data_IF_468551426274
#
_entry.id   IF_468551426274
#
_cell.length_a   1.000
_cell.length_b   1.000
_cell.length_c   1.000
_cell.angle_alpha   90.00
_cell.angle_beta   90.00
_cell.angle_gamma   90.00
#
_symmetry.space_group_name_H-M   'P 1'
#
loop_
_entity.id
_entity.type
_entity.pdbx_description
1 polymer ?
#
# COMPACT_ATOMS: atom_id res chain seq x y z
N UNK A 1 4.53 -8.76 7.63
CA UNK A 1 3.83 -7.69 7.86
C UNK A 1 4.83 -6.33 8.27
N UNK A 2 5.34 -6.54 9.62
CA UNK A 2 6.44 -5.83 10.09
C UNK A 2 7.83 -5.30 9.58
N UNK A 3 8.69 -6.88 9.31
CA UNK A 3 9.61 -6.19 8.05
C UNK A 3 9.40 -6.06 6.33
N UNK A 4 8.29 -6.32 6.11
CA UNK A 4 8.10 -5.59 5.07
C UNK A 4 7.49 -4.10 4.91
N UNK A 5 7.18 -3.22 6.20
CA UNK A 5 6.90 -2.29 6.63
C UNK A 5 8.12 -1.53 6.31
N UNK A 6 9.18 -1.75 7.47
CA UNK A 6 10.53 -1.78 6.99
C UNK A 6 11.59 -1.40 5.80
N UNK A 7 11.29 -2.64 5.16
CA UNK A 7 11.97 -2.73 3.91
C UNK A 7 10.99 -1.76 2.79
N UNK A 8 9.91 -1.81 2.77
CA UNK A 8 8.84 -0.80 1.79
C UNK A 8 8.48 -2.07 0.76
N UNK A 9 8.58 -3.37 0.88
CA UNK A 9 8.00 -4.32 0.28
C UNK A 9 6.69 -4.45 0.03
N UNK A 10 6.23 -3.82 -1.23
CA UNK A 10 4.35 -3.42 -1.19
C UNK A 10 4.49 -4.69 -1.75
N UNK A 11 3.01 -5.17 -0.52
CA UNK A 11 2.06 -6.38 -0.40
C UNK A 11 0.93 -6.10 0.49
N UNK A 12 -0.12 -6.77 -0.51
CA UNK A 12 -0.90 -6.94 -0.26
C UNK A 12 -1.76 -7.77 0.88
N UNK A 13 -1.51 -8.12 1.93
CA UNK A 13 -1.89 -9.02 2.77
C UNK A 13 -3.93 -9.11 3.15
N UNK A 14 -4.42 -10.47 2.55
CA UNK A 14 -5.59 -10.86 3.15
C UNK A 14 -6.07 -11.38 3.48
N UNK A 15 -7.44 -11.37 5.13
CA UNK A 15 -8.03 -11.91 5.91
C UNK A 15 -9.20 -12.29 5.73
N UNK A 16 -10.09 -13.69 6.01
CA UNK A 16 -11.54 -13.46 5.80
C UNK A 16 -11.65 -13.64 7.04
N UNK A 17 -13.15 -12.67 7.28
CA UNK A 17 -13.63 -12.49 8.79
C UNK A 17 -15.07 -13.12 8.76
N UNK A 18 -15.78 -13.22 9.77
CA UNK A 18 -17.12 -13.81 10.21
C UNK A 18 -18.04 -12.89 9.39
N UNK A 19 -19.06 -13.47 8.91
CA UNK A 19 -19.96 -12.81 8.24
C UNK A 19 -20.69 -11.88 9.46
N UNK A 20 -21.03 -10.31 9.32
CA UNK A 20 -21.23 -9.32 9.64
C UNK A 20 -22.61 -9.48 10.01
N UNK A 21 -24.15 -10.30 8.93
CA UNK A 21 -25.29 -10.81 9.70
C UNK A 21 -25.11 -11.49 10.94
N UNK A 22 -23.93 -12.14 11.18
CA UNK A 22 -24.98 -13.10 12.13
C UNK A 22 -24.04 -12.86 13.94
N UNK A 23 -24.77 -12.36 14.56
CA UNK A 23 -24.92 -11.78 15.82
C UNK A 23 -23.84 -12.54 17.02
N UNK A 24 -24.01 -14.14 16.77
CA UNK A 24 -24.03 -15.05 17.59
C UNK A 24 -22.59 -15.12 18.34
N UNK A 25 -21.60 -15.43 16.82
CA UNK A 25 -19.93 -15.65 17.11
C UNK A 25 -19.26 -14.01 16.70
N UNK A 26 -18.53 -13.80 18.40
CA UNK A 26 -18.03 -12.52 18.07
C UNK A 26 -17.18 -12.33 16.87
N UNK A 27 -17.22 -11.37 16.50
CA UNK A 27 -15.78 -11.02 15.25
C UNK A 27 -14.83 -9.90 15.71
N UNK A 28 -13.92 -10.52 15.20
CA UNK A 28 -12.41 -9.41 15.56
C UNK A 28 -12.83 -8.45 14.51
N UNK A 29 -11.90 -7.16 15.11
CA UNK A 29 -11.80 -5.75 14.41
C UNK A 29 -10.65 -6.62 13.85
N UNK A 30 -10.16 -7.25 12.77
CA UNK A 30 -8.84 -7.27 11.97
C UNK A 30 -8.02 -6.53 11.11
N UNK A 31 -8.88 -5.47 10.80
CA UNK A 31 -8.24 -4.40 10.00
C UNK A 31 -8.02 -3.02 10.95
N UNK A 32 -8.04 -3.01 12.87
CA UNK A 32 -7.73 -2.48 13.96
C UNK A 32 -6.66 -2.96 14.29
N UNK A 33 -6.60 -4.30 13.90
CA UNK A 33 -5.27 -5.15 14.49
C UNK A 33 -4.48 -4.93 13.66
N UNK A 34 -4.32 -5.23 12.29
CA UNK A 34 -3.24 -5.17 11.21
C UNK A 34 -3.00 -3.20 11.19
N UNK A 35 -3.82 -2.75 11.78
CA UNK A 35 -3.24 -0.85 11.65
C UNK A 35 -1.56 -0.94 11.96
N UNK A 36 -1.16 -1.29 12.84
CA UNK A 36 0.19 -1.14 13.18
C UNK A 36 1.13 -1.58 12.55
N UNK A 37 0.82 -2.30 11.61
CA UNK A 37 1.73 -3.10 10.75
C UNK A 37 1.70 -2.95 9.07
N UNK A 38 0.67 -2.01 9.04
CA UNK A 38 0.25 -2.13 7.43
C UNK A 38 0.14 -0.02 7.37
N UNK A 39 0.49 0.48 5.75
CA UNK A 39 0.40 1.39 5.67
C UNK A 39 -1.43 1.42 5.30
N UNK A 40 -2.22 0.84 4.82
CA UNK A 40 -3.48 1.11 4.60
C UNK A 40 -4.29 -0.23 5.44
N UNK A 41 -4.99 0.05 5.99
CA UNK A 41 -6.06 -1.25 6.50
C UNK A 41 -7.52 -1.28 6.32
N UNK A 42 -7.93 -2.13 5.54
CA UNK A 42 -9.66 -1.86 5.60
C UNK A 42 -10.20 -3.14 5.44
N UNK A 43 -11.45 -3.46 5.33
CA UNK A 43 -12.38 -4.51 5.91
C UNK A 43 -13.57 -3.70 4.76
N UNK A 44 -13.78 -5.21 3.93
CA UNK A 44 -14.95 -5.46 2.84
C UNK A 44 -15.87 -6.29 3.70
N UNK A 45 -17.05 -5.25 3.84
CA UNK A 45 -18.30 -6.02 4.24
C UNK A 45 -19.40 -6.47 3.34
N UNK A 46 -19.23 -5.90 1.95
CA UNK A 46 -20.03 -6.51 0.75
C UNK A 46 -19.28 -6.85 -0.57
N UNK A 47 -20.36 -7.83 -1.75
CA UNK A 47 -19.22 -8.37 -2.64
C UNK A 47 -19.15 -6.99 -3.26
N UNK A 48 -19.92 -6.23 -3.70
CA UNK A 48 -19.79 -4.68 -4.91
C UNK A 48 -18.29 -4.30 -4.75
N UNK A 49 -17.83 -3.83 -3.30
CA UNK A 49 -16.83 -3.36 -2.66
C UNK A 49 -15.30 -3.99 -3.26
N UNK A 50 -15.24 -5.64 -3.51
CA UNK A 50 -13.79 -6.26 -3.86
C UNK A 50 -13.65 -5.48 -4.78
N UNK A 51 -13.76 -5.33 -6.14
CA UNK A 51 -13.20 -4.56 -7.06
C UNK A 51 -12.18 -2.68 -6.62
N UNK A 52 -13.15 -2.35 -6.15
CA UNK A 52 -12.09 -1.19 -6.27
C UNK A 52 -11.47 -1.08 -4.56
N UNK A 53 -11.75 -2.05 -3.67
CA UNK A 53 -10.75 -1.95 -1.97
C UNK A 53 -9.25 -2.51 -3.32
N UNK A 54 -10.18 -3.51 -3.70
CA UNK A 54 -8.75 -4.59 -3.85
C UNK A 54 -8.01 -3.61 -4.81
N UNK A 55 -8.28 -2.61 -5.46
CA UNK A 55 -7.33 -2.01 -6.89
C UNK A 55 -6.92 -1.04 -6.00
N UNK A 56 -7.74 -0.20 -4.80
CA UNK A 56 -7.14 0.64 -3.99
C UNK A 56 -5.78 -0.20 -3.17
N UNK A 57 -5.74 -1.39 -2.06
CA UNK A 57 -4.99 -2.07 -1.64
C UNK A 57 -3.39 -2.09 -2.89
N UNK A 58 -3.56 -2.29 -3.74
CA UNK A 58 -2.42 -2.46 -4.56
C UNK A 58 -1.34 -1.18 -5.44
N UNK A 59 -2.98 0.22 -5.54
CA UNK A 59 -2.34 1.00 -5.44
C UNK A 59 -1.65 2.01 -3.97
N UNK A 60 -1.89 1.62 -3.17
CA UNK A 60 -1.62 2.15 -1.76
C UNK A 60 -0.43 1.31 -1.54
N UNK A 61 -0.43 -0.15 -1.37
CA UNK A 61 0.98 -0.91 -1.43
C UNK A 61 2.57 -0.10 -2.49
N UNK A 62 1.83 -0.14 -3.25
CA UNK A 62 2.66 0.93 -4.46
C UNK A 62 3.25 2.02 -4.80
N UNK A 63 2.49 3.07 -4.15
CA UNK A 63 2.73 4.82 -3.75
C UNK A 63 3.95 4.65 -2.43
N UNK A 64 4.89 5.54 -3.40
CA UNK A 64 5.73 6.02 -2.22
C UNK A 64 5.14 6.63 -0.81
N UNK A 65 5.56 6.51 0.43
CA UNK A 65 6.79 5.22 0.61
C UNK A 65 5.71 4.07 0.51
N UNK A 66 6.59 2.92 -0.55
CA UNK A 66 6.12 1.46 -0.51
C UNK A 66 6.13 0.66 0.86
N UNK A 67 5.11 0.22 0.81
CA UNK A 67 4.73 -1.04 1.57
C UNK A 67 3.72 -1.81 2.19
N UNK A 68 3.60 -2.65 3.36
CA UNK A 68 2.30 -3.94 3.34
C UNK A 68 1.25 -2.95 3.21
N UNK A 69 -0.60 -3.65 2.78
CA UNK A 69 -1.39 -3.10 3.10
C UNK A 69 -2.12 -4.30 3.63
N UNK A 70 -3.32 -3.83 4.53
CA UNK A 70 -4.19 -5.01 5.01
C UNK A 70 -5.76 -5.00 4.54
N UNK A 71 -6.19 -5.86 3.99
CA UNK A 71 -7.69 -6.28 3.40
C UNK A 71 -8.67 -7.40 3.89
N UNK A 72 -9.15 -6.73 4.94
CA UNK A 72 -10.31 -8.16 5.48
C UNK A 72 -11.49 -7.95 4.33
N UNK A 73 -12.14 -9.43 4.63
CA UNK A 73 -13.28 -9.38 3.93
C UNK A 73 -13.94 -10.05 4.80
N UNK A 74 -15.55 -9.91 4.94
CA UNK A 74 -16.08 -10.42 5.82
C UNK A 74 -16.77 -11.83 4.78
N UNK A 75 -17.31 -12.80 5.81
CA UNK A 75 -17.70 -14.36 4.98
C UNK A 75 -18.75 -14.06 3.86
N UNK A 76 -19.66 -13.13 4.25
CA UNK A 76 -21.00 -12.64 3.43
C UNK A 76 -20.23 -11.92 2.11
N UNK A 77 -19.02 -11.15 2.01
CA UNK A 77 -18.78 -10.48 0.71
C UNK A 77 -17.51 -11.51 0.00
N UNK A 78 -17.63 -12.67 0.20
CA UNK A 78 -17.31 -13.84 -0.60
C UNK A 78 -19.13 -14.91 -1.15
N UNK A 79 -19.80 -14.72 -0.85
CA UNK A 79 -21.29 -15.28 -0.49
C UNK A 79 -22.16 -14.57 -1.40
N UNK A 80 -22.29 -13.36 -1.36
CA UNK A 80 -23.22 -12.09 -2.34
C UNK A 80 -22.56 -12.20 -3.36
N UNK A 81 -23.55 -11.49 -4.45
CA UNK A 81 -23.20 -11.54 -5.68
C UNK A 81 -23.35 -10.36 -6.19
N UNK A 82 -22.55 -9.22 -6.12
CA UNK A 82 -22.85 -8.04 -7.19
C UNK A 82 -22.28 -7.60 -8.82
N UNK A 83 -23.23 -6.63 -9.17
CA UNK A 83 -23.60 -6.39 -10.65
C UNK A 83 -22.08 -5.08 -11.18
N UNK A 84 -20.51 -5.47 -10.86
CA UNK A 84 -19.74 -4.78 -11.12
C UNK A 84 -19.27 -4.68 -12.35
N UNK A 85 -19.04 -2.89 -12.03
CA UNK A 85 -17.62 -2.85 -13.46
C UNK A 85 -16.42 -2.60 -13.06
N UNK A 86 -15.70 -3.73 -13.25
CA UNK A 86 -14.07 -3.77 -13.15
C UNK A 86 -13.14 -2.93 -14.16
N UNK A 87 -12.35 -2.18 -13.48
CA UNK A 87 -11.73 -0.97 -13.80
C UNK A 87 -10.37 -1.56 -14.23
N UNK A 88 -9.97 -1.57 -14.19
CA UNK A 88 -8.28 -1.50 -15.05
C UNK A 88 -7.60 -0.43 -13.74
N UNK A 89 -6.14 -1.01 -12.78
CA UNK A 89 -5.38 -0.53 -12.50
C UNK A 89 -4.37 0.98 -13.03
N UNK A 90 -4.72 2.13 -12.75
CA UNK A 90 -3.51 3.25 -13.31
C UNK A 90 -2.20 2.74 -12.89
N UNK A 91 -1.14 3.21 -13.65
CA UNK A 91 -0.14 3.53 -12.73
C UNK A 91 -0.03 4.43 -11.70
N UNK A 92 1.33 4.01 -10.98
CA UNK A 92 1.15 4.94 -9.07
C UNK A 92 2.12 5.87 -10.15
N UNK A 93 1.71 7.11 -10.13
CA UNK A 93 2.45 8.65 -10.29
C UNK A 93 3.79 8.51 -9.13
N UNK A 94 4.70 8.48 -9.60
CA UNK A 94 6.00 8.83 -8.16
C UNK A 94 5.77 10.48 -8.72
N UNK A 95 5.84 10.51 -7.42
CA UNK A 95 6.67 12.13 -7.38
C UNK A 95 7.83 12.80 -7.75
N UNK A 96 8.14 13.20 -9.00
CA UNK A 96 9.22 13.82 -9.60
C UNK A 96 9.27 14.67 -8.77
N UNK A 97 11.00 15.25 -7.83
CA UNK A 97 11.98 16.08 -7.47
C UNK A 97 11.43 17.24 -8.23
N UNK A 98 11.08 18.18 -8.05
CA UNK A 98 11.24 19.90 -9.56
C UNK A 98 13.08 19.55 -9.76
N UNK A 99 13.20 20.02 -11.02
CA UNK A 99 14.79 20.10 -11.51
C UNK A 99 15.37 21.10 -10.59
N UNK A 100 14.76 22.15 -9.86
CA UNK A 100 15.33 23.56 -9.62
C UNK A 100 15.93 22.69 -8.12
N UNK A 101 15.31 21.95 -7.62
CA UNK A 101 15.94 21.16 -5.87
C UNK A 101 17.33 20.28 -6.09
N UNK A 102 16.95 19.55 -7.83
CA UNK A 102 18.24 18.48 -8.02
C UNK A 102 19.63 19.95 -8.04
N UNK A 103 19.68 20.87 -8.77
CA UNK A 103 20.66 21.95 -9.29
C UNK A 103 21.33 22.06 -7.77
N UNK A 104 20.40 22.40 -6.92
CA UNK A 104 21.11 23.22 -5.30
C UNK A 104 21.60 21.82 -4.62
N UNK A 105 21.38 20.96 -5.08
CA UNK A 105 21.93 19.63 -4.46
C UNK A 105 23.38 19.31 -4.79
N UNK A 106 23.31 19.57 -6.50
CA UNK A 106 24.37 19.56 -7.36
C UNK A 106 25.29 20.45 -6.84
N UNK A 107 25.54 21.74 -6.40
CA UNK A 107 25.87 22.94 -6.52
C UNK A 107 26.78 22.56 -4.94
N UNK A 108 25.67 22.49 -3.97
CA UNK A 108 26.91 21.79 -2.80
C UNK A 108 27.20 20.98 -2.48
N UNK A 109 26.99 19.51 -3.21
CA UNK A 109 27.76 18.64 -3.09
C UNK A 109 28.53 18.65 -4.07
N UNK A 110 29.30 19.79 -5.57
CA UNK A 110 30.31 20.19 -5.98
C UNK A 110 31.08 21.03 -5.30
N UNK A 111 30.64 21.87 -3.99
CA UNK A 111 31.74 22.93 -3.43
C UNK A 111 31.99 22.21 -2.09
N UNK A 112 31.62 20.78 -1.70
CA UNK A 112 31.88 20.45 -0.72
C UNK A 112 33.14 19.59 -0.47
N UNK A 113 34.02 20.06 0.52
CA UNK A 113 35.60 19.85 0.63
C UNK A 113 35.46 17.89 1.02
N UNK A 114 34.81 17.73 2.08
CA UNK A 114 34.57 16.59 2.19
C UNK A 114 33.52 15.42 2.36
N UNK A 115 32.10 15.37 1.61
CA UNK A 115 31.16 15.07 1.37
C UNK A 115 30.98 13.83 1.91
N UNK A 116 29.65 13.14 2.53
CA UNK A 116 29.88 12.19 2.92
C UNK A 116 28.32 11.76 2.51
N UNK A 117 27.86 10.03 1.86
CA UNK A 117 26.61 9.80 1.61
C UNK A 117 26.79 8.77 2.38
N UNK A 118 25.10 9.24 2.82
CA UNK A 118 24.65 7.99 4.18
C UNK A 118 23.72 7.13 3.17
N UNK A 119 23.82 5.75 2.67
CA UNK A 119 22.56 5.23 1.86
C UNK A 119 21.78 4.01 2.59
N UNK A 120 20.87 4.69 2.36
CA UNK A 120 19.39 3.14 3.16
C UNK A 120 18.90 2.30 1.67
N UNK A 121 18.30 1.11 2.24
CA UNK A 121 17.59 0.09 1.92
C UNK A 121 16.56 0.02 0.87
N UNK A 122 16.23 1.54 0.40
CA UNK A 122 15.09 2.27 -0.51
C UNK A 122 15.50 2.46 -1.88
N UNK A 123 16.88 2.06 -2.19
CA UNK A 123 17.22 2.85 -3.28
C UNK A 123 16.80 2.21 -4.81
N UNK A 124 16.20 0.75 -4.47
CA UNK A 124 15.76 0.11 -5.51
C UNK A 124 14.49 0.18 -6.31
N UNK A 125 14.05 1.28 -6.10
CA UNK A 125 12.29 1.25 -6.56
C UNK A 125 12.53 2.10 -7.83
N UNK A 126 14.11 2.76 -8.27
CA UNK A 126 14.44 3.35 -9.22
C UNK A 126 14.67 2.78 -10.64
N UNK A 127 13.87 1.45 -10.83
CA UNK A 127 14.19 1.16 -12.16
C UNK A 127 13.40 1.45 -13.27
N UNK A 128 14.26 2.24 -13.86
CA UNK A 128 14.07 2.44 -15.42
C UNK A 128 12.72 2.03 -16.18
N UNK A 129 12.07 2.91 -16.60
CA UNK A 129 11.07 3.38 -17.56
C UNK A 129 12.37 3.44 -18.79
N UNK A 130 12.46 2.12 -19.43
CA UNK A 130 13.04 1.85 -20.71
C UNK A 130 12.34 1.27 -21.73
#
# INVERSE_FOLDING_TARGET
>A
MIDQLRSGTPMVMTAGNKDIRKLGPGRSDLAELARPFAKWSAEITHAGQVPSVIRRAFQEAKTSPTGPVFVGMSANAFDDVADVNIQPSTDVVQNSSTTQNIRGICDLLSTASKPIMIIGDRLNGATKQQ
#
